data_IF_023726893582
#
_entry.id   IF_023726893582
#
_cell.length_a   1.000
_cell.length_b   1.000
_cell.length_c   1.000
_cell.angle_alpha   90.00
_cell.angle_beta   90.00
_cell.angle_gamma   90.00
#
_symmetry.space_group_name_H-M   'P 1'
#
loop_
_entity.id
_entity.type
_entity.pdbx_description
1 polymer ?
#
# COMPACT_ATOMS: atom_id res chain seq x y z
N UNK A 1 -7.36 -13.16 8.97
CA UNK A 1 -6.11 -12.90 8.32
C UNK A 1 -5.37 -13.50 9.53
N UNK A 2 -4.36 -14.42 8.75
CA UNK A 2 -3.70 -15.21 9.83
C UNK A 2 -2.27 -13.88 10.27
N UNK A 3 -2.35 -14.08 11.65
CA UNK A 3 -1.54 -13.44 12.81
C UNK A 3 -0.16 -14.02 12.18
N UNK A 4 0.29 -12.66 11.65
CA UNK A 4 1.75 -12.74 11.36
C UNK A 4 2.29 -11.44 12.33
N UNK A 5 3.23 -12.26 12.80
CA UNK A 5 3.86 -11.45 13.73
C UNK A 5 5.18 -10.53 13.43
N UNK A 6 4.91 -9.36 12.88
CA UNK A 6 6.01 -8.76 12.17
C UNK A 6 6.84 -7.41 13.00
N UNK A 7 6.68 -7.20 14.22
CA UNK A 7 6.65 -6.03 15.09
C UNK A 7 8.26 -6.54 15.48
N UNK A 8 8.94 -5.13 14.93
CA UNK A 8 10.21 -5.39 14.47
C UNK A 8 11.03 -5.46 13.63
N UNK A 9 10.46 -5.89 12.50
CA UNK A 9 10.75 -7.39 11.04
C UNK A 9 10.97 -6.13 10.06
N UNK A 10 11.75 -6.14 9.38
CA UNK A 10 12.00 -5.47 7.83
C UNK A 10 10.71 -6.25 7.12
N UNK A 11 9.60 -5.81 6.35
CA UNK A 11 8.98 -6.56 5.73
C UNK A 11 8.80 -5.83 4.25
N UNK A 12 9.06 -6.87 3.27
CA UNK A 12 8.39 -6.62 2.28
C UNK A 12 7.58 -6.75 1.78
N UNK A 13 6.31 -5.46 1.31
CA UNK A 13 5.00 -5.36 0.83
C UNK A 13 4.86 -5.08 -0.53
N UNK A 14 4.49 -5.87 -1.58
CA UNK A 14 4.37 -5.98 -3.01
C UNK A 14 2.58 -5.10 -3.10
N UNK A 15 3.07 -4.12 -3.68
CA UNK A 15 1.80 -3.62 -3.75
C UNK A 15 1.10 -3.37 -5.71
N UNK A 16 -0.28 -2.99 -5.31
CA UNK A 16 -0.19 -2.55 -6.92
C UNK A 16 -0.78 -0.96 -7.35
N UNK A 17 0.28 -0.10 -7.49
CA UNK A 17 0.59 1.50 -7.87
C UNK A 17 0.51 1.23 -9.11
N UNK A 18 0.04 0.64 -10.27
CA UNK A 18 -0.60 0.88 -11.50
C UNK A 18 -1.96 1.77 -11.42
N UNK A 19 -1.95 2.77 -11.38
CA UNK A 19 -2.75 4.15 -11.49
C UNK A 19 -2.83 4.87 -12.61
N UNK A 20 -4.10 5.32 -12.91
CA UNK A 20 -4.23 5.53 -14.12
C UNK A 20 -3.69 7.41 -13.65
N UNK A 21 -3.11 7.60 -15.16
CA UNK A 21 -1.89 9.38 -15.39
C UNK A 21 -2.57 10.35 -16.33
N UNK A 22 -2.52 11.33 -16.16
CA UNK A 22 -2.83 12.09 -17.25
C UNK A 22 -1.77 12.48 -17.83
N UNK A 23 -2.15 13.07 -18.92
CA UNK A 23 -0.71 13.61 -19.86
C UNK A 23 0.11 14.31 -19.08
N UNK A 24 -0.11 15.19 -18.09
CA UNK A 24 1.03 16.16 -17.18
C UNK A 24 1.67 15.12 -16.32
N UNK A 25 1.41 13.71 -16.18
CA UNK A 25 1.68 12.58 -15.12
C UNK A 25 1.15 12.68 -13.88
N UNK A 26 -0.09 13.83 -13.60
CA UNK A 26 -0.96 13.54 -12.66
C UNK A 26 -1.77 12.36 -12.61
N UNK A 27 -1.94 11.88 -11.08
CA UNK A 27 -2.94 10.80 -10.87
C UNK A 27 -4.07 11.46 -11.09
N UNK A 28 -5.05 10.58 -11.77
CA UNK A 28 -6.52 11.05 -12.53
C UNK A 28 -7.14 9.81 -11.02
N UNK A 29 -6.89 9.03 -10.74
CA UNK A 29 -7.73 7.84 -9.91
C UNK A 29 -6.51 7.40 -8.95
N UNK A 30 -7.01 7.76 -7.53
CA UNK A 30 -5.83 7.06 -6.26
C UNK A 30 -6.16 5.83 -5.79
N UNK A 31 -7.69 5.42 -6.08
CA UNK A 31 -8.09 4.64 -5.58
C UNK A 31 -7.84 3.25 -5.33
N UNK A 32 -6.46 2.84 -6.07
CA UNK A 32 -5.34 1.61 -5.97
C UNK A 32 -4.32 1.93 -4.76
N UNK A 33 -3.92 3.10 -4.49
CA UNK A 33 -3.03 3.93 -3.66
C UNK A 33 -3.97 3.32 -2.51
N UNK A 34 -4.97 4.70 -2.19
CA UNK A 34 -5.42 3.93 -1.23
C UNK A 34 -6.03 3.00 -0.14
N UNK A 35 -6.63 1.99 -1.28
CA UNK A 35 -6.81 0.37 -0.74
C UNK A 35 -5.11 -0.06 -0.25
N UNK A 36 -4.08 0.34 -1.21
CA UNK A 36 -3.13 -0.78 0.09
C UNK A 36 -2.81 0.17 1.00
N UNK A 37 -2.98 1.40 1.75
CA UNK A 37 -2.57 1.71 2.75
C UNK A 37 -3.35 1.33 4.13
N UNK A 38 -4.40 0.68 3.96
CA UNK A 38 -4.93 -0.05 5.03
C UNK A 38 -3.59 -1.15 5.70
N UNK A 39 -3.32 -1.92 4.61
CA UNK A 39 -2.24 -3.30 4.99
C UNK A 39 -1.20 -2.34 5.25
N UNK A 40 -0.42 -1.09 4.96
CA UNK A 40 0.42 -0.66 5.64
C UNK A 40 0.23 0.00 6.66
N UNK A 41 -0.87 0.34 7.10
CA UNK A 41 -0.89 0.89 8.37
C UNK A 41 -1.31 -0.17 9.51
N UNK A 42 -1.49 -1.46 8.79
CA UNK A 42 -1.76 -2.58 9.88
C UNK A 42 -0.21 -2.53 10.07
N UNK A 43 0.88 -2.84 8.89
CA UNK A 43 2.03 -3.53 9.56
C UNK A 43 2.78 -1.96 10.04
N UNK A 44 2.69 -1.15 10.42
CA UNK A 44 3.81 -0.15 10.94
C UNK A 44 2.77 -0.16 12.17
N UNK A 45 1.52 -0.80 13.13
CA UNK A 45 1.10 -0.46 13.94
C UNK A 45 1.13 -2.01 14.61
N UNK A 46 1.81 -2.90 13.84
CA UNK A 46 1.85 -4.32 15.02
C UNK A 46 3.54 -4.01 15.34
#
# INVERSE_FOLDING_TARGET
MKDWNVEGRIVLLRVDFNVPIDAQGNITDDTRIVKSLTTIKIIFRS
#
